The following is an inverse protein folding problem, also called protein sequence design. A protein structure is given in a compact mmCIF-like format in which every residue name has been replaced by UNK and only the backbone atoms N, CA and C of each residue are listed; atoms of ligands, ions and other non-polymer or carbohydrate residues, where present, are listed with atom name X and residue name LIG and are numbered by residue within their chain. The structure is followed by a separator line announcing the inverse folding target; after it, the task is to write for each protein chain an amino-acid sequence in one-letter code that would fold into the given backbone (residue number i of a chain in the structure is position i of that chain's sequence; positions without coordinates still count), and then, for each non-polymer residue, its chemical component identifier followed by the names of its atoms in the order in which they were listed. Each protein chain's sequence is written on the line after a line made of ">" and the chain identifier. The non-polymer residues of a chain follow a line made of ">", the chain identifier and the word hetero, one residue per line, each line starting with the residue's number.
data_IF_738884088113
#
_entry.id   IF_738884088113
#
_cell.length_a   1.000
_cell.length_b   1.000
_cell.length_c   1.000
_cell.angle_alpha   90.00
_cell.angle_beta   90.00
_cell.angle_gamma   90.00
#
_symmetry.space_group_name_H-M   'P 1'
#
loop_
_entity.id
_entity.type
_entity.pdbx_description
1 polymer ?
#
# COMPACT_ATOMS: atom_id res chain seq x y z
N UNK A 1 14.50 -47.42 34.22
CA UNK A 1 13.44 -46.59 33.27
C UNK A 1 14.07 -45.19 33.21
N UNK A 2 14.42 -45.06 31.95
CA UNK A 2 15.40 -43.32 31.33
C UNK A 2 13.56 -42.82 30.35
N UNK A 3 13.28 -42.10 30.65
CA UNK A 3 12.15 -41.08 30.11
C UNK A 3 12.78 -40.41 29.15
N UNK A 4 12.95 -40.56 27.94
CA UNK A 4 13.48 -39.94 26.69
C UNK A 4 12.15 -38.94 26.66
N UNK A 5 12.84 -37.29 26.76
CA UNK A 5 11.99 -36.15 26.61
C UNK A 5 12.01 -35.66 25.71
N UNK A 6 11.62 -36.09 24.40
CA UNK A 6 11.36 -35.84 22.64
C UNK A 6 10.85 -34.54 23.26
N UNK A 7 12.09 -32.84 22.63
CA UNK A 7 12.21 -31.81 23.07
C UNK A 7 10.98 -31.02 21.66
N UNK A 8 10.00 -31.31 20.94
CA UNK A 8 9.44 -30.49 20.03
C UNK A 8 9.99 -28.80 19.66
N UNK A 9 10.63 -28.37 19.13
CA UNK A 9 11.13 -27.08 18.69
C UNK A 9 10.18 -26.50 17.63
N UNK A 10 9.32 -26.11 17.83
CA UNK A 10 8.54 -25.48 17.08
C UNK A 10 9.05 -24.25 16.93
N UNK A 11 9.62 -24.25 15.56
CA UNK A 11 10.00 -23.12 14.43
C UNK A 11 9.03 -22.37 13.94
N UNK A 12 8.48 -21.23 14.72
CA UNK A 12 7.69 -20.57 14.48
C UNK A 12 7.90 -19.61 12.85
N UNK A 13 7.49 -19.93 11.65
CA UNK A 13 7.76 -19.25 10.36
C UNK A 13 7.15 -17.60 10.77
N UNK A 14 7.47 -16.59 10.72
CA UNK A 14 6.52 -15.47 10.82
C UNK A 14 6.70 -15.15 9.49
N UNK A 15 5.05 -15.90 8.67
CA UNK A 15 5.16 -15.17 7.22
C UNK A 15 5.16 -13.91 7.42
N UNK A 16 5.93 -13.28 6.65
CA UNK A 16 6.65 -12.02 6.89
C UNK A 16 6.01 -11.13 5.19
N UNK A 17 4.72 -10.05 5.05
CA UNK A 17 4.75 -9.41 4.17
C UNK A 17 5.28 -8.99 2.84
N UNK A 18 5.54 -9.68 1.50
CA UNK A 18 6.78 -9.47 0.80
C UNK A 18 6.03 -8.21 0.36
N UNK A 19 6.57 -6.77 0.67
CA UNK A 19 6.37 -5.50 -0.17
C UNK A 19 7.54 -5.22 -0.86
N UNK A 20 7.39 -5.07 -2.50
CA UNK A 20 7.94 -5.08 -2.99
C UNK A 20 7.94 -3.88 -3.59
N UNK A 21 9.48 -2.90 -4.03
CA UNK A 21 9.35 -1.70 -3.84
C UNK A 21 9.48 -1.29 -5.78
N UNK A 22 9.18 -0.67 -6.33
CA UNK A 22 9.49 0.18 -7.85
C UNK A 22 9.80 1.64 -7.59
N UNK A 23 10.55 1.90 -7.78
CA UNK A 23 11.37 3.15 -7.89
C UNK A 23 11.49 3.36 -6.39
N UNK A 24 11.72 4.93 -5.84
CA UNK A 24 12.38 5.24 -4.39
C UNK A 24 11.57 5.31 -3.42
N UNK A 25 12.23 5.10 -2.68
CA UNK A 25 11.57 4.74 -1.03
C UNK A 25 10.90 6.29 -0.70
N UNK A 26 9.54 6.43 -0.25
CA UNK A 26 8.68 7.89 0.04
C UNK A 26 8.66 7.55 1.48
N UNK A 27 8.12 8.97 2.30
CA UNK A 27 8.13 9.03 3.56
C UNK A 27 6.98 7.78 3.98
N UNK A 28 5.82 7.95 2.91
CA UNK A 28 4.74 6.93 3.27
C UNK A 28 5.30 5.29 3.04
N UNK A 29 6.67 4.72 2.24
CA UNK A 29 6.59 3.89 2.04
C UNK A 29 7.23 3.19 3.54
N UNK A 30 8.19 3.90 4.39
CA UNK A 30 8.63 3.54 5.49
C UNK A 30 7.61 3.80 5.83
N UNK A 31 6.91 4.77 6.57
CA UNK A 31 5.34 4.56 7.88
C UNK A 31 5.46 3.39 7.76
N UNK A 32 4.90 2.72 6.46
CA UNK A 32 3.66 1.33 6.28
C UNK A 32 4.65 0.18 6.68
N UNK A 33 6.02 0.50 6.36
CA UNK A 33 6.75 -0.71 6.80
C UNK A 33 6.95 -0.37 8.64
N UNK A 34 7.42 0.33 9.16
CA UNK A 34 7.15 0.59 10.47
C UNK A 34 5.58 -0.14 10.81
N UNK A 35 4.80 0.42 10.47
CA UNK A 35 3.58 0.24 11.15
C UNK A 35 2.92 -1.13 11.12
N UNK A 36 3.60 -2.25 10.18
CA UNK A 36 3.97 -3.47 9.65
C UNK A 36 4.97 -3.97 10.89
N UNK A 37 5.95 -3.62 10.70
CA UNK A 37 6.90 -4.34 11.80
C UNK A 37 5.91 -4.57 13.26
N UNK A 38 5.18 -3.29 13.53
CA UNK A 38 4.91 -3.11 15.15
C UNK A 38 3.80 -3.66 15.19
N UNK A 39 2.54 -4.17 14.36
CA UNK A 39 1.46 -4.56 14.13
C UNK A 39 0.68 -6.03 13.49
N UNK A 40 1.45 -6.01 12.93
CA UNK A 40 1.28 -7.27 11.16
C UNK A 40 0.40 -7.24 11.15
N UNK A 41 -0.15 -6.20 10.64
CA UNK A 41 -1.55 -5.59 9.94
C UNK A 41 -1.78 -6.45 8.20
N UNK A 42 -0.26 -6.51 7.33
CA UNK A 42 -0.28 -7.26 6.33
C UNK A 42 0.08 -8.12 5.90
N UNK A 43 0.19 -9.13 7.31
CA UNK A 43 0.65 -10.56 7.68
C UNK A 43 -0.33 -11.36 6.04
N UNK A 44 0.63 -12.03 5.47
CA UNK A 44 0.36 -12.79 4.38
C UNK A 44 -0.09 -11.95 2.72
N UNK A 45 0.15 -10.95 2.89
CA UNK A 45 -0.28 -10.17 2.23
C UNK A 45 1.35 -10.16 0.85
N UNK A 46 1.01 -10.10 -0.16
CA UNK A 46 1.97 -9.63 -1.26
C UNK A 46 2.03 -8.30 -2.13
N UNK A 47 2.24 -7.60 -1.48
CA UNK A 47 2.59 -5.94 -1.89
C UNK A 47 3.29 -5.89 -3.44
N UNK A 48 3.14 -4.97 -4.02
CA UNK A 48 3.58 -4.22 -5.19
C UNK A 48 3.39 -2.81 -4.62
N UNK A 49 4.46 -2.11 -4.47
CA UNK A 49 4.42 -0.50 -3.91
C UNK A 49 4.82 0.27 -5.08
N UNK A 50 4.43 1.59 -5.76
CA UNK A 50 5.02 2.02 -7.01
C UNK A 50 5.13 3.39 -6.58
N UNK A 51 6.47 4.39 -6.57
CA UNK A 51 6.45 5.74 -6.28
C UNK A 51 6.31 6.16 -7.95
N UNK A 52 5.21 6.78 -8.15
CA UNK A 52 5.31 7.23 -9.32
C UNK A 52 6.27 8.48 -9.81
N UNK A 53 6.52 9.68 -8.69
CA UNK A 53 7.33 10.75 -8.61
C UNK A 53 8.46 9.86 -9.17
N UNK A 54 9.08 8.92 -8.93
CA UNK A 54 10.66 8.54 -8.98
C UNK A 54 10.66 7.78 -9.92
N UNK A 55 9.59 7.63 -11.06
CA UNK A 55 9.70 6.81 -12.10
C UNK A 55 9.60 8.14 -13.37
N UNK A 56 10.37 7.00 -14.59
CA UNK A 56 10.05 8.07 -15.88
C UNK A 56 8.52 7.35 -16.36
N UNK A 57 8.23 8.09 -17.49
CA UNK A 57 7.33 7.98 -18.07
C UNK A 57 7.04 6.78 -18.95
N UNK A 58 8.09 6.03 -19.30
CA UNK A 58 8.55 4.56 -19.78
C UNK A 58 8.26 3.99 -18.41
N UNK A 59 8.74 3.73 -17.82
CA UNK A 59 8.93 2.94 -16.19
C UNK A 59 7.35 2.96 -15.70
N UNK A 60 6.80 3.80 -15.94
CA UNK A 60 5.30 3.80 -15.38
C UNK A 60 4.28 3.32 -16.43
N UNK A 61 4.70 3.24 -18.12
CA UNK A 61 4.02 2.37 -18.56
C UNK A 61 4.13 1.18 -18.92
N UNK A 62 5.41 0.76 -18.54
CA UNK A 62 5.83 -0.99 -17.84
C UNK A 62 4.85 -1.08 -16.61
N UNK A 63 5.05 -0.41 -15.92
CA UNK A 63 4.48 -0.69 -14.51
C UNK A 63 2.74 -0.85 -14.61
N UNK A 64 2.41 -0.63 -15.76
CA UNK A 64 0.83 -1.15 -15.92
C UNK A 64 0.70 -2.93 -15.86
N UNK A 65 1.37 -3.62 -15.81
CA UNK A 65 1.65 -5.24 -16.22
C UNK A 65 1.39 -5.39 -14.30
N UNK A 66 1.77 -4.71 -13.57
CA UNK A 66 1.78 -4.68 -12.13
C UNK A 66 0.30 -4.99 -11.64
N UNK A 67 -0.76 -4.29 -12.29
CA UNK A 67 -2.40 -4.30 -11.77
C UNK A 67 -2.82 -5.88 -12.44
N UNK A 68 -2.19 -6.59 -13.36
CA UNK A 68 -2.93 -7.64 -13.43
C UNK A 68 -1.91 -9.07 -12.62
N UNK A 69 -1.04 -8.27 -11.58
CA UNK A 69 -0.30 -9.43 -10.87
C UNK A 69 -1.33 -10.12 -9.90
N UNK A 70 -1.13 -11.11 -9.06
CA UNK A 70 -2.14 -11.57 -8.08
C UNK A 70 -1.59 -10.59 -6.99
N UNK A 71 -1.35 -9.60 -6.72
CA UNK A 71 -0.62 -8.61 -5.78
C UNK A 71 -1.15 -7.32 -5.78
N UNK A 72 -1.79 -6.87 -4.52
CA UNK A 72 -1.91 -5.77 -3.47
C UNK A 72 -0.97 -4.85 -4.27
N UNK A 73 -1.48 -3.97 -5.59
CA UNK A 73 -0.91 -2.18 -5.97
C UNK A 73 -0.87 -1.49 -5.11
N UNK A 74 -0.26 -1.04 -4.81
CA UNK A 74 -0.04 0.61 -4.01
C UNK A 74 0.48 1.23 -4.84
N UNK A 75 -0.32 2.26 -5.74
CA UNK A 75 0.07 3.29 -6.57
C UNK A 75 0.42 4.83 -5.72
N UNK A 76 1.57 5.21 -5.39
CA UNK A 76 1.92 6.42 -4.61
C UNK A 76 2.41 7.28 -5.12
N UNK A 77 1.48 8.30 -5.38
CA UNK A 77 1.88 9.63 -6.10
C UNK A 77 2.10 11.34 -5.19
N UNK A 78 1.90 10.59 -3.93
CA UNK A 78 2.49 11.90 -2.80
C UNK A 78 3.50 12.86 -3.53
N UNK A 79 4.91 12.38 -4.04
CA UNK A 79 5.47 13.26 -4.09
C UNK A 79 5.08 13.95 -5.68
N UNK A 80 4.35 13.65 -6.53
CA UNK A 80 3.88 13.96 -7.66
C UNK A 80 2.60 15.29 -7.35
N UNK A 81 3.69 16.28 -7.57
CA UNK A 81 2.95 17.60 -6.63
C UNK A 81 2.16 18.24 -7.95
N UNK A 82 2.16 18.23 -9.37
CA UNK A 82 1.14 18.57 -10.12
C UNK A 82 -0.52 17.73 -10.25
N UNK A 83 -1.60 18.41 -10.07
CA UNK A 83 -2.67 17.73 -10.66
C UNK A 83 -2.90 16.80 -11.54
N UNK A 84 -2.24 17.80 -12.98
CA UNK A 84 -2.18 17.23 -14.70
C UNK A 84 -1.66 16.03 -14.45
N UNK A 85 -0.20 15.59 -13.64
CA UNK A 85 0.79 14.70 -13.54
C UNK A 85 -0.02 13.60 -13.05
N UNK A 86 -0.48 13.63 -11.82
CA UNK A 86 -1.50 12.71 -10.84
C UNK A 86 -2.52 12.22 -12.26
N UNK A 87 -2.88 13.06 -12.57
CA UNK A 87 -4.44 12.35 -13.39
C UNK A 87 -3.31 12.00 -14.58
N UNK A 88 -2.41 12.73 -15.23
CA UNK A 88 -1.83 11.69 -16.35
C UNK A 88 -1.15 10.28 -16.02
N UNK A 89 -0.98 9.79 -14.79
CA UNK A 89 0.47 9.11 -14.68
C UNK A 89 -0.38 7.77 -14.38
N UNK A 90 -1.55 8.10 -13.23
CA UNK A 90 -3.07 7.28 -12.82
C UNK A 90 -4.08 6.95 -13.84
N UNK A 91 -4.40 7.88 -14.70
CA UNK A 91 -4.74 7.16 -16.19
C UNK A 91 -3.74 6.22 -17.17
N UNK A 92 -2.72 6.44 -17.44
CA UNK A 92 -1.38 5.57 -17.75
C UNK A 92 -1.56 4.15 -16.97
N UNK A 93 -1.28 3.98 -15.58
CA UNK A 93 -0.92 2.63 -14.84
C UNK A 93 -2.50 2.20 -14.58
N UNK A 94 -3.64 3.00 -14.13
CA UNK A 94 -4.89 2.33 -13.60
C UNK A 94 -5.78 2.53 -15.08
N UNK A 95 -5.98 3.07 -15.82
CA UNK A 95 -6.79 3.78 -16.96
C UNK A 95 -7.86 4.58 -16.26
N UNK A 96 -7.85 5.38 -14.99
CA UNK A 96 -8.67 5.62 -15.02
C UNK A 96 -8.58 7.18 -14.39
N UNK A 97 -7.38 7.76 -14.48
CA UNK A 97 -7.49 9.02 -14.51
C UNK A 97 -7.65 9.93 -13.40
N UNK A 98 -6.96 9.75 -12.02
CA UNK A 98 -7.82 9.71 -10.85
C UNK A 98 -6.43 10.95 -10.35
N UNK A 99 -6.98 12.10 -9.97
CA UNK A 99 -6.32 12.91 -8.77
C UNK A 99 -6.71 12.40 -7.47
N UNK A 100 -5.38 11.49 -7.09
CA UNK A 100 -5.35 11.17 -5.80
C UNK A 100 -3.81 10.79 -5.41
N UNK A 101 -3.35 11.49 -4.24
CA UNK A 101 -2.37 10.76 -3.32
C UNK A 101 -1.45 9.24 -3.35
N UNK A 102 -2.79 8.48 -3.15
CA UNK A 102 -2.37 7.11 -2.97
C UNK A 102 -3.97 6.32 -3.88
N UNK A 103 -3.52 5.37 -4.66
CA UNK A 103 -4.76 4.38 -5.21
C UNK A 103 -3.86 2.87 -4.33
N UNK A 104 -5.08 2.33 -4.36
CA UNK A 104 -5.26 0.43 -4.01
C UNK A 104 -5.75 0.06 -5.09
N UNK A 105 -4.99 -0.76 -5.86
CA UNK A 105 -5.70 -1.85 -6.68
C UNK A 105 -5.39 -3.26 -6.05
N UNK A 106 -6.58 -4.23 -6.01
CA UNK A 106 -6.29 -5.14 -5.43
C UNK A 106 -7.44 -6.04 -5.72
N UNK A 107 -7.67 -7.41 -5.16
CA UNK A 107 -8.92 -8.57 -5.69
C UNK A 107 -9.50 -8.76 -4.17
N UNK A 108 -10.60 -8.61 -4.66
CA UNK A 108 -11.60 -8.99 -3.70
C UNK A 108 -12.76 -9.71 -3.99
N UNK A 109 -13.05 -11.09 -3.52
CA UNK A 109 -13.83 -12.10 -3.97
C UNK A 109 -14.06 -12.49 -5.67
N UNK A 110 -12.96 -12.27 -5.78
CA UNK A 110 -12.42 -12.43 -7.63
C UNK A 110 -12.78 -10.95 -8.46
N UNK A 111 -13.02 -9.91 -7.63
CA UNK A 111 -13.48 -8.56 -8.69
C UNK A 111 -11.96 -7.72 -8.17
N UNK A 112 -11.44 -6.82 -9.19
CA UNK A 112 -10.91 -6.11 -9.20
C UNK A 112 -11.08 -4.82 -8.18
N UNK A 113 -10.63 -4.69 -7.66
CA UNK A 113 -11.47 -2.97 -6.93
C UNK A 113 -10.16 -2.48 -6.58
N UNK A 114 -10.67 -0.52 -6.67
CA UNK A 114 -9.77 0.00 -6.55
C UNK A 114 -10.04 0.75 -5.49
N UNK A 115 -9.40 1.43 -4.73
CA UNK A 115 -9.92 2.36 -3.63
C UNK A 115 -8.65 3.31 -3.64
N UNK A 116 -9.52 4.59 -3.58
CA UNK A 116 -8.97 5.61 -3.77
C UNK A 116 -8.13 6.51 -1.74
N UNK A 117 -7.36 6.39 -1.93
CA UNK A 117 -6.62 6.73 -0.60
C UNK A 117 -6.41 8.61 -0.56
N UNK A 118 -6.64 9.33 0.23
CA UNK A 118 -6.54 10.62 0.51
C UNK A 118 -6.48 10.92 1.61
N UNK A 119 -6.17 12.38 1.97
CA UNK A 119 -5.69 12.85 3.08
C UNK A 119 -6.76 13.96 3.07
N UNK A 120 -7.85 13.89 3.84
CA UNK A 120 -8.91 14.84 4.38
C UNK A 120 -8.95 15.00 5.70
N UNK A 121 -7.84 16.09 6.16
CA UNK A 121 -7.47 16.15 7.69
C UNK A 121 -8.44 17.76 7.92
N UNK A 122 -9.40 17.86 8.14
CA UNK A 122 -10.20 18.81 8.59
C UNK A 122 -9.97 19.04 10.38
N UNK A 123 -10.14 20.34 10.41
CA UNK A 123 -10.18 20.47 12.07
C UNK A 123 -11.80 20.46 12.51
N UNK A 124 -12.07 21.20 13.63
CA UNK A 124 -13.95 21.19 13.95
C UNK A 124 -13.98 21.52 13.22
N UNK A 125 -13.57 23.39 12.36
CA UNK A 125 -14.71 23.54 11.85
C UNK A 125 -14.49 23.58 10.10
N UNK A 126 -14.18 22.31 9.61
CA UNK A 126 -14.10 22.16 8.31
C UNK A 126 -12.84 22.80 7.49
N UNK A 127 -11.44 23.10 7.84
CA UNK A 127 -10.22 23.86 7.37
C UNK A 127 -9.26 22.52 7.54
N UNK A 128 -8.43 22.26 6.72
CA UNK A 128 -7.61 21.53 6.02
C UNK A 128 -6.66 21.62 7.49
N UNK A 129 -6.14 20.73 8.18
CA UNK A 129 -5.00 20.59 8.96
C UNK A 129 -3.94 20.65 7.85
N UNK A 130 -2.98 21.79 7.98
CA UNK A 130 -1.75 21.91 7.47
C UNK A 130 -0.34 21.13 7.64
N UNK A 131 -0.50 19.99 8.57
CA UNK A 131 0.52 19.75 9.61
C UNK A 131 1.30 17.90 8.45
N UNK A 132 2.14 18.53 7.83
CA UNK A 132 2.51 17.15 6.75
C UNK A 132 3.07 15.57 7.77
N UNK A 133 2.99 15.81 8.79
CA UNK A 133 3.18 14.72 10.13
C UNK A 133 2.10 14.34 9.75
N UNK A 134 0.86 14.76 10.61
CA UNK A 134 -0.72 14.62 10.66
C UNK A 134 -0.78 14.23 9.58
N UNK A 135 -0.67 14.59 8.59
CA UNK A 135 -1.04 14.62 6.63
C UNK A 135 -0.71 12.97 6.72
N UNK A 136 0.47 12.67 6.71
CA UNK A 136 1.33 11.21 6.62
C UNK A 136 0.66 10.65 7.71
N UNK A 137 0.18 11.23 9.02
CA UNK A 137 0.02 10.15 9.62
C UNK A 137 -1.71 9.41 9.55
N UNK A 138 -2.38 10.12 9.00
CA UNK A 138 -3.59 9.81 8.28
C UNK A 138 -3.81 9.10 7.28
N UNK A 139 -2.84 9.37 6.32
CA UNK A 139 -2.57 8.56 4.87
C UNK A 139 -2.15 7.54 5.08
N UNK A 140 -1.05 6.99 6.58
CA UNK A 140 -0.72 5.89 6.37
C UNK A 140 -1.78 4.66 6.64
N UNK A 141 -2.21 5.45 8.00
CA UNK A 141 -3.46 4.99 8.94
C UNK A 141 -4.88 4.54 8.21
N UNK A 142 -5.34 5.75 7.28
CA UNK A 142 -6.22 5.22 5.80
C UNK A 142 -5.88 4.14 4.83
N UNK A 143 -4.29 4.06 4.80
CA UNK A 143 -3.99 2.85 3.77
C UNK A 143 -4.23 1.55 4.51
N UNK A 144 -3.23 1.72 5.45
CA UNK A 144 -3.66 0.37 6.31
C UNK A 144 -5.14 -0.03 6.74
N UNK A 145 -5.98 0.67 6.86
CA UNK A 145 -7.34 0.26 6.93
C UNK A 145 -8.09 -0.35 5.48
N UNK A 146 -7.34 -0.22 4.12
CA UNK A 146 -7.53 -0.06 3.19
C UNK A 146 -7.41 -1.63 2.50
N UNK A 147 -5.31 -2.06 2.95
CA UNK A 147 -4.73 -3.03 2.78
C UNK A 147 -5.51 -3.74 3.85
N UNK A 148 -6.02 -4.20 4.96
CA UNK A 148 -7.02 -4.94 5.50
C UNK A 148 -7.90 -5.94 5.46
N UNK A 149 -8.74 -4.97 4.27
CA UNK A 149 -10.04 -5.27 3.62
C UNK A 149 -9.42 -6.22 2.70
N UNK A 150 -8.22 -6.13 1.99
CA UNK A 150 -7.64 -6.89 1.51
C UNK A 150 -6.73 -8.55 2.11
N UNK A 151 -6.21 -7.74 3.16
CA UNK A 151 -5.94 -9.23 3.81
C UNK A 151 -6.68 -10.26 4.36
N UNK A 152 -7.98 -9.71 4.92
CA UNK A 152 -9.23 -10.84 5.45
C UNK A 152 -9.99 -11.06 4.14
N UNK A 153 -9.81 -11.08 3.12
CA UNK A 153 -10.70 -11.78 1.75
C UNK A 153 -10.10 -13.12 1.73
N UNK A 154 -8.88 -13.60 2.60
CA UNK A 154 -8.17 -14.68 1.96
C UNK A 154 -8.62 -15.95 3.37
N UNK A 155 -9.76 -16.16 3.99
CA UNK A 155 -10.33 -16.72 4.69
C UNK A 155 -10.50 -17.94 3.69
N UNK A 156 -10.18 -18.87 3.65
CA UNK A 156 -10.44 -20.30 3.06
C UNK A 156 -11.24 -21.23 4.51
#
# INVERSE_FOLDING_TARGET
>A
MKKLILLLLFVSFSSRSDIRLFGLPTQLHETLLQKEAKNNYINNENINYINLASLSVAEIKQSKTLINENRTLIIDMTEVYSEEERISYSSIISGLGIDAPVIVVGNLDGEKIINIVNVNITDVNGNNIKNESEALESLSSSLVHVLKRFSAGMSL
#
